data_IF_675107364453
#
_entry.id   IF_675107364453
#
_cell.length_a   1.000
_cell.length_b   1.000
_cell.length_c   1.000
_cell.angle_alpha   90.00
_cell.angle_beta   90.00
_cell.angle_gamma   90.00
#
_symmetry.space_group_name_H-M   'P 1'
#
loop_
_entity.id
_entity.type
_entity.pdbx_description
1 polymer ?
#
# COMPACT_ATOMS: atom_id res chain seq x y z
N UNK A 1 24.22 -6.26 -41.00
CA UNK A 1 24.73 -7.72 -39.70
C UNK A 1 24.28 -7.18 -38.43
N UNK A 2 22.93 -7.76 -37.85
CA UNK A 2 22.37 -7.53 -36.61
C UNK A 2 23.31 -8.02 -35.65
N UNK A 3 23.87 -7.43 -34.01
CA UNK A 3 24.48 -7.49 -33.06
C UNK A 3 23.37 -8.11 -32.27
N UNK A 4 23.94 -9.50 -32.03
CA UNK A 4 23.45 -10.49 -31.42
C UNK A 4 23.96 -10.12 -29.62
N UNK A 5 24.69 -9.39 -29.55
CA UNK A 5 25.48 -8.76 -28.23
C UNK A 5 24.67 -7.38 -27.90
N UNK A 6 23.23 -6.71 -28.17
CA UNK A 6 22.55 -5.25 -28.37
C UNK A 6 22.12 -5.50 -26.77
N UNK A 7 22.90 -4.89 -25.96
CA UNK A 7 22.19 -5.05 -24.49
C UNK A 7 20.85 -4.12 -24.73
N UNK A 8 19.92 -5.31 -24.61
CA UNK A 8 18.20 -4.32 -24.53
C UNK A 8 18.53 -2.95 -23.31
N UNK A 9 18.46 -1.71 -23.75
CA UNK A 9 18.19 -0.87 -22.86
C UNK A 9 17.62 -1.21 -21.77
N UNK A 10 17.87 -1.51 -19.87
CA UNK A 10 17.13 -1.87 -19.11
C UNK A 10 15.80 -1.17 -19.31
N UNK A 11 14.79 -1.83 -19.66
CA UNK A 11 13.00 -1.69 -18.74
C UNK A 11 13.29 -0.98 -17.47
N UNK A 12 13.27 0.10 -17.21
CA UNK A 12 13.21 1.25 -16.25
C UNK A 12 12.45 0.55 -14.89
N UNK A 13 13.59 -0.23 -14.18
CA UNK A 13 12.67 -0.68 -12.73
C UNK A 13 11.92 -0.39 -12.23
N UNK A 14 10.68 -0.64 -12.71
CA UNK A 14 9.48 -0.83 -12.29
C UNK A 14 9.85 -1.74 -10.52
N UNK A 15 9.72 -0.79 -9.46
CA UNK A 15 9.84 -1.36 -8.29
C UNK A 15 8.65 -2.28 -8.10
N UNK A 16 9.34 -3.30 -7.66
CA UNK A 16 8.13 -4.44 -7.66
C UNK A 16 6.94 -4.39 -7.32
N UNK A 17 5.95 -5.12 -7.81
CA UNK A 17 4.84 -5.48 -8.16
C UNK A 17 4.43 -6.77 -7.71
N UNK A 18 3.93 -7.02 -6.38
CA UNK A 18 3.34 -8.56 -6.40
C UNK A 18 1.75 -9.01 -5.68
N UNK A 19 0.75 -8.21 -6.61
CA UNK A 19 -0.44 -8.64 -6.37
C UNK A 19 -1.11 -8.46 -8.18
N UNK A 20 -1.46 -9.49 -8.53
CA UNK A 20 -2.32 -9.52 -9.54
C UNK A 20 -3.36 -8.63 -9.64
N UNK A 21 -3.61 -8.52 -8.24
CA UNK A 21 -5.35 -7.65 -7.93
C UNK A 21 -5.15 -6.74 -7.14
N UNK A 22 -4.40 -5.78 -7.55
CA UNK A 22 -3.94 -4.41 -6.74
C UNK A 22 -2.96 -3.62 -7.42
N UNK A 23 -3.27 -2.58 -7.63
CA UNK A 23 -2.55 -1.30 -8.49
C UNK A 23 -1.94 -0.41 -7.53
N UNK A 24 -0.91 0.64 -7.59
CA UNK A 24 0.01 1.08 -7.04
C UNK A 24 -0.29 2.76 -8.37
N UNK A 25 -1.74 3.42 -7.80
CA UNK A 25 -2.61 4.63 -8.40
C UNK A 25 -1.47 5.52 -8.13
N UNK A 26 -0.83 6.16 -7.04
CA UNK A 26 -0.09 7.03 -6.65
C UNK A 26 0.77 6.66 -5.20
N UNK A 27 2.15 7.21 -5.09
CA UNK A 27 2.79 6.73 -3.99
C UNK A 27 3.91 7.99 -3.86
N UNK A 28 3.89 8.57 -2.80
CA UNK A 28 4.96 9.86 -2.15
C UNK A 28 5.31 9.71 -1.40
N UNK A 29 5.79 10.26 -0.55
CA UNK A 29 6.88 10.83 0.80
C UNK A 29 5.44 10.01 2.01
N UNK A 30 5.21 9.05 2.76
CA UNK A 30 4.64 8.66 3.94
C UNK A 30 2.74 9.03 3.36
N UNK A 31 2.92 8.57 1.67
CA UNK A 31 1.18 8.34 1.06
C UNK A 31 1.13 7.04 0.01
N UNK A 32 -0.08 6.18 -0.23
CA UNK A 32 -0.14 5.26 -0.56
C UNK A 32 -1.40 5.79 -1.14
N UNK A 33 -1.81 5.75 -3.27
CA UNK A 33 -2.86 5.47 -3.16
C UNK A 33 -3.28 3.66 -3.97
N UNK A 34 -3.77 3.03 -3.51
CA UNK A 34 -4.10 1.79 -4.20
C UNK A 34 -5.12 1.17 -4.37
N UNK A 35 -4.90 0.87 -6.06
CA UNK A 35 -6.38 0.63 -6.34
C UNK A 35 -6.70 -1.20 -5.86
N UNK A 36 -7.41 -1.66 -5.61
CA UNK A 36 -7.89 -3.13 -5.03
C UNK A 36 -8.59 -3.85 -5.91
N UNK A 37 -8.76 -4.65 -6.58
CA UNK A 37 -9.53 -5.21 -7.62
C UNK A 37 -10.27 -6.31 -6.80
N UNK A 38 -9.24 -7.21 -5.72
CA UNK A 38 -9.49 -8.45 -5.34
C UNK A 38 -9.19 -8.55 -4.24
N UNK A 39 -9.77 -8.97 -2.75
CA UNK A 39 -10.84 -9.67 -2.98
C UNK A 39 -12.32 -9.06 -2.81
N UNK A 40 -11.87 -7.73 -2.53
CA UNK A 40 -12.96 -6.28 -2.40
C UNK A 40 -12.55 -5.72 -3.48
N UNK A 41 -13.01 -5.20 -4.71
CA UNK A 41 -12.88 -3.86 -4.98
C UNK A 41 -12.90 -2.55 -4.58
N UNK A 42 -11.94 -1.94 -3.96
CA UNK A 42 -11.74 -0.64 -3.13
C UNK A 42 -10.34 0.21 -3.52
N UNK A 43 -10.64 1.32 -3.64
CA UNK A 43 -9.49 2.37 -3.17
C UNK A 43 -8.91 2.26 -1.90
N UNK A 44 -7.67 2.05 -1.73
CA UNK A 44 -6.82 2.33 -0.05
C UNK A 44 -6.01 3.33 -0.31
N UNK A 45 -6.39 4.32 0.89
CA UNK A 45 -5.43 5.64 0.94
C UNK A 45 -5.03 5.28 2.19
N UNK A 46 -3.52 5.58 2.37
CA UNK A 46 -2.90 5.77 3.34
C UNK A 46 -2.16 6.98 3.51
N UNK A 47 -1.92 7.85 4.48
CA UNK A 47 -1.44 9.57 4.62
C UNK A 47 -1.07 9.16 5.79
N UNK A 48 0.34 9.80 6.12
CA UNK A 48 1.23 9.69 7.11
C UNK A 48 1.87 11.06 7.46
N UNK A 49 1.00 12.18 6.93
CA UNK A 49 1.22 13.49 7.26
C UNK A 49 1.47 14.16 8.20
N UNK A 50 1.88 14.93 9.03
CA UNK A 50 1.98 15.74 10.29
C UNK A 50 1.54 15.03 11.06
N UNK A 51 2.93 13.79 11.63
CA UNK A 51 2.18 12.59 12.42
C UNK A 51 1.01 12.35 12.75
N UNK A 52 0.11 12.96 11.73
CA UNK A 52 -1.04 12.06 11.46
C UNK A 52 -1.23 11.06 10.51
N UNK A 53 -1.21 9.55 11.03
CA UNK A 53 -1.70 8.57 10.14
C UNK A 53 -3.05 7.88 9.80
N UNK A 54 -3.20 8.10 8.57
CA UNK A 54 -4.71 7.04 8.66
C UNK A 54 -4.80 6.39 7.38
N UNK A 55 -5.72 5.97 7.49
CA UNK A 55 -6.53 4.55 6.64
C UNK A 55 -7.70 4.91 5.73
N UNK A 56 -8.12 5.13 4.55
CA UNK A 56 -9.42 5.22 4.07
C UNK A 56 -9.37 4.27 3.39
N UNK A 57 -10.53 3.84 2.84
CA UNK A 57 -11.46 2.61 1.95
C UNK A 57 -12.42 3.60 1.33
N UNK A 58 -12.27 4.00 0.21
CA UNK A 58 -13.55 4.25 -0.61
C UNK A 58 -13.77 5.55 0.04
N UNK A 59 -12.84 6.55 0.67
CA UNK A 59 -13.19 7.75 1.85
C UNK A 59 -13.58 7.44 2.88
N UNK A 60 -13.88 6.44 3.42
CA UNK A 60 -14.51 6.01 4.74
C UNK A 60 -12.89 5.91 5.15
N UNK A 61 -13.07 6.89 6.42
CA UNK A 61 -11.46 6.15 7.05
C UNK A 61 -12.00 5.24 8.60
N UNK A 62 -11.34 3.98 7.98
CA UNK A 62 -11.22 3.07 8.96
C UNK A 62 -10.71 3.19 10.05
N UNK A 63 -9.34 3.62 10.32
CA UNK A 63 -7.91 4.03 11.05
C UNK A 63 -7.52 5.00 10.94
N UNK A 64 -6.93 5.57 11.91
CA UNK A 64 -6.27 6.76 12.46
C UNK A 64 -5.40 6.96 13.78
N UNK A 65 -4.34 7.61 13.76
CA UNK A 65 -3.59 8.02 15.01
C UNK A 65 -3.01 9.29 15.13
N UNK A 66 -2.81 9.88 16.30
CA UNK A 66 -1.69 10.88 16.02
C UNK A 66 -0.42 10.84 16.97
N UNK A 67 0.72 10.41 16.61
CA UNK A 67 1.73 10.67 17.28
C UNK A 67 2.79 11.57 16.83
N UNK A 68 3.14 12.27 18.23
CA UNK A 68 4.72 12.75 17.93
C UNK A 68 5.76 12.20 17.78
N UNK A 69 6.06 11.08 18.73
CA UNK A 69 7.19 10.21 18.86
C UNK A 69 7.45 9.26 17.97
N UNK A 70 6.40 8.71 17.03
CA UNK A 70 6.57 7.38 16.37
C UNK A 70 5.71 7.35 15.36
N UNK A 71 6.01 7.22 14.26
CA UNK A 71 5.03 6.44 13.17
C UNK A 71 4.58 4.98 13.27
N UNK A 72 3.52 4.50 13.37
CA UNK A 72 3.08 2.95 13.50
C UNK A 72 3.66 2.55 11.99
N UNK A 73 4.01 1.71 12.64
CA UNK A 73 4.45 0.41 11.06
C UNK A 73 3.38 -0.74 11.06
N UNK A 74 2.66 -0.57 11.88
CA UNK A 74 1.27 -1.57 11.44
C UNK A 74 0.03 -0.87 11.78
N UNK A 75 -0.85 -1.20 10.93
CA UNK A 75 -2.27 -0.75 11.60
C UNK A 75 -3.72 -1.81 11.64
N UNK A 76 -4.29 -2.47 12.36
CA UNK A 76 -5.03 -3.32 12.32
C UNK A 76 -6.77 -2.44 11.97
N UNK A 77 -7.85 -2.80 10.83
CA UNK A 77 -9.03 -2.50 10.44
C UNK A 77 -9.82 -3.00 10.67
N UNK A 78 -10.90 -3.06 10.59
CA UNK A 78 -11.98 -3.31 9.70
C UNK A 78 -12.31 -2.65 7.96
N UNK A 79 -13.25 -3.71 7.30
CA UNK A 79 -14.09 -3.09 6.17
C UNK A 79 -15.26 -3.11 6.60
N UNK A 80 -15.66 -1.12 6.08
CA UNK A 80 -17.07 -1.10 6.70
C UNK A 80 -17.68 -1.68 6.14
N UNK A 81 -19.10 -1.93 6.80
CA UNK A 81 -20.15 -2.84 5.92
C UNK A 81 -21.01 -2.35 4.54
N UNK A 82 -20.50 -1.22 4.29
CA UNK A 82 -21.27 -0.84 2.94
C UNK A 82 -20.16 -0.94 2.04
N UNK A 83 -18.47 -1.44 2.59
CA UNK A 83 -17.52 -2.15 1.55
C UNK A 83 -17.71 -3.25 1.10
N UNK A 84 -18.08 -3.85 2.25
CA UNK A 84 -17.88 -5.49 2.54
C UNK A 84 -18.81 -5.95 3.50
N UNK A 85 -19.72 -6.77 3.30
CA UNK A 85 -20.84 -7.28 4.02
C UNK A 85 -20.20 -8.68 5.33
N UNK A 86 -19.27 -9.25 4.80
CA UNK A 86 -18.13 -10.02 5.88
C UNK A 86 -17.38 -8.61 6.89
N UNK A 87 -17.43 -7.53 6.33
CA UNK A 87 -16.33 -7.00 7.50
C UNK A 87 -15.13 -7.30 7.77
N UNK A 88 -14.78 -8.01 6.47
CA UNK A 88 -13.22 -8.89 6.76
C UNK A 88 -12.04 -7.76 7.32
N UNK A 89 -11.52 -8.58 8.29
CA UNK A 89 -10.39 -7.78 8.88
C UNK A 89 -9.08 -7.00 7.55
N UNK A 90 -8.51 -6.01 7.70
CA UNK A 90 -7.57 -5.46 7.10
C UNK A 90 -6.43 -5.23 7.50
N UNK A 91 -5.45 -4.82 7.40
CA UNK A 91 -3.75 -4.70 8.18
C UNK A 91 -3.17 -4.13 7.04
N UNK A 92 -2.57 -2.87 7.57
CA UNK A 92 -1.69 -2.49 6.42
C UNK A 92 -0.11 -2.48 7.35
N UNK A 93 1.09 -2.75 6.93
CA UNK A 93 2.53 -2.53 7.21
C UNK A 93 3.27 -2.06 6.54
N UNK A 94 4.53 -1.05 7.09
CA UNK A 94 5.46 -0.61 6.36
C UNK A 94 6.49 -0.65 7.22
N UNK A 95 7.61 -0.69 5.91
CA UNK A 95 9.22 -0.84 6.86
C UNK A 95 9.76 0.37 6.06
N UNK A 96 10.13 1.14 7.13
CA UNK A 96 10.93 2.87 6.83
C UNK A 96 12.14 1.99 6.83
N UNK A 97 13.00 2.86 5.75
CA UNK A 97 14.54 3.17 5.71
C UNK A 97 14.79 4.24 6.86
N UNK A 98 16.24 4.12 7.33
CA UNK A 98 16.54 5.14 8.04
C UNK A 98 16.34 6.91 7.95
N UNK A 99 15.80 6.84 6.52
CA UNK A 99 15.12 8.57 6.63
C UNK A 99 13.80 8.99 6.31
N UNK A 100 12.86 7.52 6.79
CA UNK A 100 11.52 7.64 6.93
C UNK A 100 10.76 7.78 5.68
N UNK A 101 11.79 7.03 4.65
CA UNK A 101 11.37 6.58 3.46
C UNK A 101 10.77 5.37 3.76
N UNK A 102 9.51 4.61 3.08
CA UNK A 102 8.72 3.62 2.81
C UNK A 102 9.96 2.79 1.98
N UNK A 103 10.26 1.82 2.52
CA UNK A 103 11.02 0.41 1.83
C UNK A 103 10.05 -0.31 1.19
N UNK A 104 9.25 -0.79 2.14
CA UNK A 104 8.29 -1.51 1.77
C UNK A 104 7.04 -1.36 2.27
N UNK A 105 5.91 -1.39 1.25
CA UNK A 105 4.16 -1.54 2.14
C UNK A 105 3.34 -2.27 1.55
N UNK A 106 2.74 -3.03 2.43
CA UNK A 106 2.07 -4.36 2.52
C UNK A 106 0.51 -4.37 3.19
N UNK A 107 -0.72 -4.48 1.97
CA UNK A 107 -1.83 -4.67 2.62
C UNK A 107 -2.22 -5.91 2.46
N UNK A 108 -2.68 -6.23 3.65
CA UNK A 108 -3.71 -7.77 3.49
C UNK A 108 -5.24 -7.29 4.13
N UNK A 109 -6.06 -8.23 3.65
CA UNK A 109 -7.32 -8.63 3.86
C UNK A 109 -8.00 -10.15 3.59
N UNK A 110 -8.44 -10.35 5.16
CA UNK A 110 -8.60 -11.53 5.38
C UNK A 110 -7.44 -12.64 6.01
N UNK A 111 -6.82 -11.76 5.85
CA UNK A 111 -5.03 -12.63 6.06
C UNK A 111 -3.93 -12.87 4.78
N UNK A 112 -5.08 -12.63 3.71
CA UNK A 112 -4.87 -12.95 2.15
C UNK A 112 -4.03 -11.24 2.13
N UNK A 113 -2.16 -11.74 1.90
CA UNK A 113 -1.69 -10.58 1.46
C UNK A 113 -2.22 -9.92 -0.08
N UNK A 114 -2.35 -9.14 -0.22
CA UNK A 114 -3.14 -8.20 -1.73
C UNK A 114 -2.69 -7.57 -2.65
N UNK A 115 -1.45 -7.06 -1.69
CA UNK A 115 -0.73 -5.93 -2.09
C UNK A 115 0.65 -6.09 -1.46
N UNK A 116 2.08 -5.86 -2.06
CA UNK A 116 3.06 -5.86 -1.80
C UNK A 116 4.06 -4.80 -2.71
N UNK A 117 4.73 -4.09 -2.15
CA UNK A 117 5.45 -2.82 -2.59
C UNK A 117 7.04 -2.75 -2.32
N UNK A 118 8.01 -3.23 -2.92
CA UNK A 118 9.49 -3.13 -2.44
C UNK A 118 9.80 -1.61 -3.17
N UNK A 119 10.69 -0.95 -2.55
CA UNK A 119 11.71 0.11 -3.10
C UNK A 119 13.15 0.34 -3.14
#
# INVERSE_FOLDING_TARGET
>A
MTNPYAVTTATAGQPGFFGEHAELVRGTFLYRVVQVSHPVRLRFVYSGWWFRQTIELDGHTVWGQISWMAIRRQAEFRLPVELDPQQRSGRMEIEFSRGLRIRRFRIWIDQTLIYDEVA
#
